data_IF_605552291226
#
_entry.id   IF_605552291226
#
_cell.length_a   1.000
_cell.length_b   1.000
_cell.length_c   1.000
_cell.angle_alpha   90.00
_cell.angle_beta   90.00
_cell.angle_gamma   90.00
#
_symmetry.space_group_name_H-M   'P 1'
#
loop_
_entity.id
_entity.type
_entity.pdbx_description
1 polymer ?
#
# COMPACT_ATOMS: atom_id res chain seq x y z
N UNK A 1 -4.11 -59.66 19.30
CA UNK A 1 -4.78 -58.47 19.26
C UNK A 1 -3.73 -57.22 18.25
N UNK A 2 -4.35 -57.24 17.43
CA UNK A 2 -4.30 -56.49 15.92
C UNK A 2 -4.97 -55.45 16.34
N UNK A 3 -4.35 -53.77 16.83
CA UNK A 3 -5.02 -52.64 17.19
C UNK A 3 -5.17 -51.86 15.84
N UNK A 4 -6.29 -51.60 15.19
CA UNK A 4 -6.26 -51.07 13.87
C UNK A 4 -6.17 -49.67 13.93
N UNK A 5 -4.95 -48.41 13.66
CA UNK A 5 -4.81 -47.15 13.99
C UNK A 5 -5.52 -46.86 12.97
N UNK A 6 -6.91 -46.30 13.61
CA UNK A 6 -7.61 -45.17 12.88
C UNK A 6 -7.07 -44.26 12.13
N UNK A 7 -6.32 -43.92 11.47
CA UNK A 7 -6.23 -42.39 10.77
C UNK A 7 -6.80 -41.31 10.63
N UNK A 8 -7.38 -40.59 11.05
CA UNK A 8 -8.19 -38.95 11.15
C UNK A 8 -7.88 -38.36 9.55
N UNK A 9 -8.04 -39.12 8.90
CA UNK A 9 -8.19 -38.00 7.27
C UNK A 9 -9.46 -36.80 7.62
N UNK A 10 -8.49 -35.21 8.42
CA UNK A 10 -9.12 -34.01 8.51
C UNK A 10 -9.16 -33.47 6.86
N UNK A 11 -9.45 -33.77 5.83
CA UNK A 11 -10.30 -33.39 4.70
C UNK A 11 -10.39 -31.77 4.99
N UNK A 12 -9.92 -30.83 4.81
CA UNK A 12 -9.84 -29.56 4.47
C UNK A 12 -11.01 -28.98 3.93
N UNK A 13 -12.16 -29.51 4.03
CA UNK A 13 -12.82 -28.71 2.84
C UNK A 13 -12.84 -27.33 2.83
N UNK A 14 -12.17 -27.33 1.45
CA UNK A 14 -11.78 -25.95 1.27
C UNK A 14 -13.10 -25.29 0.55
N UNK A 15 -13.53 -24.61 1.58
CA UNK A 15 -14.58 -23.53 1.12
C UNK A 15 -14.27 -22.43 0.09
N UNK A 16 -14.59 -23.30 -1.49
CA UNK A 16 -14.36 -22.01 -2.17
C UNK A 16 -15.64 -21.15 -1.84
N UNK A 17 -15.13 -19.75 -1.10
CA UNK A 17 -16.36 -19.18 -1.56
C UNK A 17 -16.50 -18.59 -2.60
N UNK A 18 -17.92 -19.09 -3.65
CA UNK A 18 -17.80 -17.98 -4.64
C UNK A 18 -17.51 -16.85 -5.24
N UNK A 19 -16.72 -16.54 -5.91
CA UNK A 19 -16.35 -15.35 -6.39
C UNK A 19 -17.39 -14.39 -6.21
N UNK A 20 -17.50 -13.64 -5.67
CA UNK A 20 -18.75 -12.52 -5.96
C UNK A 20 -18.17 -11.69 -7.09
N UNK A 21 -19.21 -12.37 -8.27
CA UNK A 21 -18.90 -11.44 -9.28
C UNK A 21 -20.10 -10.25 -9.10
N UNK A 22 -18.53 -8.89 -8.90
CA UNK A 22 -19.06 -7.54 -8.40
C UNK A 22 -19.33 -7.16 -10.24
N UNK A 23 -20.32 -7.23 -10.54
CA UNK A 23 -21.23 -7.10 -12.14
C UNK A 23 -20.64 -5.84 -11.89
N UNK A 24 -20.40 -5.00 -13.25
CA UNK A 24 -20.19 -3.41 -12.66
C UNK A 24 -21.47 -2.84 -12.56
N UNK A 25 -21.49 -1.46 -12.14
CA UNK A 25 -23.05 -0.75 -12.36
C UNK A 25 -22.93 -0.10 -13.83
N UNK A 26 -24.42 0.29 -14.13
CA UNK A 26 -24.37 0.66 -15.93
C UNK A 26 -24.34 2.08 -15.43
N UNK A 27 -23.57 2.93 -16.56
CA UNK A 27 -23.74 4.55 -16.46
C UNK A 27 -25.42 4.59 -16.98
N UNK A 28 -25.60 5.90 -15.43
CA UNK A 28 -26.68 6.41 -15.56
C UNK A 28 -26.64 7.70 -16.25
N UNK A 29 -28.19 8.28 -16.33
CA UNK A 29 -27.88 9.86 -16.79
C UNK A 29 -27.73 10.65 -15.25
N UNK A 30 -26.65 11.12 -15.62
CA UNK A 30 -26.46 12.19 -14.35
C UNK A 30 -27.86 13.42 -14.04
N UNK A 31 -28.45 13.80 -15.01
CA UNK A 31 -30.06 14.44 -14.84
C UNK A 31 -31.20 13.81 -15.24
N UNK A 32 -32.05 13.76 -14.37
CA UNK A 32 -33.73 13.26 -14.18
C UNK A 32 -34.42 14.54 -15.29
N UNK A 33 -33.66 14.64 -16.53
CA UNK A 33 -34.37 15.19 -17.79
C UNK A 33 -34.08 15.24 -18.88
N UNK A 34 -34.38 15.59 -20.29
CA UNK A 34 -34.13 15.36 -21.48
C UNK A 34 -32.76 16.19 -21.56
N UNK A 35 -31.87 15.70 -22.78
CA UNK A 35 -31.09 15.84 -23.28
C UNK A 35 -31.41 16.97 -24.63
N UNK A 36 -30.73 18.14 -24.88
CA UNK A 36 -31.06 19.14 -25.70
C UNK A 36 -30.61 18.40 -26.60
N UNK A 37 -31.25 17.94 -27.96
CA UNK A 37 -30.91 17.76 -29.10
C UNK A 37 -30.31 18.97 -30.15
N UNK A 38 -30.20 20.20 -29.86
CA UNK A 38 -29.42 21.38 -30.52
C UNK A 38 -28.22 21.45 -29.65
N UNK A 39 -27.41 20.80 -28.10
CA UNK A 39 -26.45 20.67 -27.72
C UNK A 39 -26.04 19.39 -27.45
N UNK A 40 -26.37 18.30 -28.72
CA UNK A 40 -25.77 17.11 -28.68
C UNK A 40 -24.44 17.55 -28.47
N UNK A 41 -23.32 16.13 -28.43
CA UNK A 41 -21.98 15.75 -28.67
C UNK A 41 -21.85 15.95 -30.26
N UNK A 42 -20.51 16.81 -30.37
CA UNK A 42 -20.25 16.66 -31.86
C UNK A 42 -20.87 18.07 -32.28
N UNK A 43 -22.13 18.40 -32.04
CA UNK A 43 -22.82 19.68 -32.69
C UNK A 43 -22.55 20.87 -32.68
N UNK A 44 -22.51 21.34 -33.74
CA UNK A 44 -22.60 23.08 -34.10
C UNK A 44 -24.05 23.67 -33.40
N UNK A 45 -24.83 23.37 -33.40
CA UNK A 45 -25.65 24.15 -33.08
C UNK A 45 -25.82 24.98 -32.01
N UNK A 46 -25.22 24.34 -30.78
CA UNK A 46 -25.29 25.20 -29.50
C UNK A 46 -23.83 25.60 -28.97
N UNK A 47 -22.70 25.12 -30.00
CA UNK A 47 -21.48 25.75 -29.63
C UNK A 47 -21.04 26.98 -30.69
N UNK A 48 -22.00 27.14 -31.39
CA UNK A 48 -21.97 28.06 -33.19
C UNK A 48 -21.15 27.06 -34.39
N UNK A 49 -21.54 28.01 -35.84
CA UNK A 49 -20.69 27.20 -36.99
C UNK A 49 -19.89 26.73 -37.18
N UNK A 50 -18.82 27.44 -36.53
CA UNK A 50 -17.36 26.95 -36.29
C UNK A 50 -16.67 26.11 -35.12
N UNK A 51 -17.38 25.72 -34.36
CA UNK A 51 -17.09 24.62 -33.06
C UNK A 51 -18.16 23.34 -32.97
N UNK A 52 -17.32 22.82 -32.33
CA UNK A 52 -18.48 21.32 -31.92
C UNK A 52 -18.67 21.37 -30.74
N UNK A 53 -19.89 20.61 -29.91
CA UNK A 53 -19.69 20.81 -28.79
C UNK A 53 -18.86 19.60 -28.10
N UNK A 54 -18.32 19.29 -26.54
CA UNK A 54 -17.05 18.62 -26.31
C UNK A 54 -18.18 17.42 -25.68
N UNK A 55 -19.44 17.58 -25.02
CA UNK A 55 -20.37 17.02 -24.51
C UNK A 55 -21.72 17.06 -24.72
N UNK A 56 -23.08 16.45 -24.01
CA UNK A 56 -24.02 17.07 -23.63
C UNK A 56 -24.70 17.51 -22.99
N UNK A 57 -25.60 18.54 -23.38
CA UNK A 57 -26.34 19.38 -22.25
C UNK A 57 -27.42 18.73 -21.53
N UNK A 58 -28.35 18.75 -20.78
CA UNK A 58 -29.41 18.69 -20.30
C UNK A 58 -30.37 19.95 -19.91
N UNK A 59 -31.57 19.43 -20.19
CA UNK A 59 -32.54 20.73 -20.00
C UNK A 59 -32.97 21.42 -18.47
N UNK A 60 -33.49 22.31 -17.92
CA UNK A 60 -33.42 23.12 -16.91
C UNK A 60 -34.62 22.61 -16.18
N UNK A 61 -35.47 21.87 -17.52
CA UNK A 61 -36.82 21.10 -17.09
C UNK A 61 -36.77 20.06 -16.27
N UNK A 62 -37.46 20.37 -14.80
CA UNK A 62 -38.16 19.04 -14.03
C UNK A 62 -37.01 19.26 -12.87
N UNK A 63 -36.68 18.24 -12.15
CA UNK A 63 -35.12 18.06 -11.00
C UNK A 63 -34.37 18.21 -11.23
N UNK A 64 -33.68 19.59 -10.98
CA UNK A 64 -32.52 20.11 -10.95
C UNK A 64 -30.87 19.43 -10.39
N UNK A 65 -31.19 18.89 -9.27
CA UNK A 65 -30.31 17.61 -9.06
C UNK A 65 -29.54 17.00 -9.77
N UNK A 66 -28.42 16.84 -9.96
CA UNK A 66 -26.89 16.01 -10.77
C UNK A 66 -26.67 15.39 -9.52
N UNK A 67 -26.59 13.68 -10.08
CA UNK A 67 -25.99 12.62 -9.71
C UNK A 67 -24.96 12.18 -10.39
N UNK A 68 -23.85 11.71 -9.66
CA UNK A 68 -22.87 10.80 -10.15
C UNK A 68 -23.36 9.42 -11.11
N UNK A 69 -23.32 9.73 -12.28
CA UNK A 69 -23.76 8.46 -13.55
C UNK A 69 -22.91 7.60 -13.10
N UNK A 70 -22.04 7.26 -12.13
CA UNK A 70 -21.23 6.05 -11.98
C UNK A 70 -20.68 5.78 -10.94
N UNK A 71 -20.56 5.02 -9.92
CA UNK A 71 -19.23 4.91 -8.72
C UNK A 71 -17.88 5.25 -9.43
N UNK A 72 -17.51 5.75 -8.85
CA UNK A 72 -15.98 6.48 -9.03
C UNK A 72 -15.55 7.49 -7.87
N UNK A 73 -14.29 8.29 -8.00
CA UNK A 73 -13.76 9.36 -7.26
C UNK A 73 -13.76 10.50 -7.78
N UNK A 74 -14.07 11.41 -6.81
CA UNK A 74 -14.24 12.48 -7.22
C UNK A 74 -12.57 13.49 -7.50
N UNK A 75 -11.93 13.46 -8.75
CA UNK A 75 -10.39 13.61 -8.63
C UNK A 75 -10.35 15.38 -8.93
N UNK A 76 -11.46 15.97 -9.30
CA UNK A 76 -11.26 17.55 -9.82
C UNK A 76 -12.74 18.40 -9.66
N UNK A 77 -12.42 18.92 -8.16
CA UNK A 77 -13.51 20.37 -7.84
C UNK A 77 -13.13 21.97 -8.53
N UNK A 78 -13.90 22.25 -9.13
CA UNK A 78 -13.26 23.85 -9.53
C UNK A 78 -14.54 24.33 -9.40
N UNK A 79 -14.06 25.18 -8.24
CA UNK A 79 -15.17 26.56 -8.05
C UNK A 79 -15.51 28.00 -9.23
N UNK A 80 -16.56 27.99 -9.16
CA UNK A 80 -16.97 29.54 -10.06
C UNK A 80 -15.76 30.35 -9.68
N UNK A 81 -15.20 31.03 -10.79
CA UNK A 81 -14.37 32.12 -10.79
C UNK A 81 -13.91 32.79 -11.99
N UNK A 82 -13.32 34.10 -11.97
CA UNK A 82 -12.98 34.90 -13.11
C UNK A 82 -12.29 33.80 -14.57
N UNK A 83 -11.34 33.02 -13.72
CA UNK A 83 -10.72 32.06 -14.55
C UNK A 83 -11.04 30.69 -14.58
N UNK A 84 -12.39 30.32 -13.87
CA UNK A 84 -12.82 29.16 -14.70
C UNK A 84 -13.21 28.78 -15.90
N UNK A 85 -13.17 29.70 -17.15
CA UNK A 85 -12.74 29.32 -18.75
C UNK A 85 -14.33 29.91 -18.97
N UNK A 86 -15.25 29.79 -18.32
CA UNK A 86 -16.64 29.87 -18.66
C UNK A 86 -17.54 28.19 -17.91
N UNK A 87 -16.59 27.80 -17.45
CA UNK A 87 -17.09 26.41 -17.01
C UNK A 87 -17.78 26.65 -15.31
N UNK A 88 -17.74 26.99 -14.83
CA UNK A 88 -18.55 27.77 -13.62
C UNK A 88 -18.33 26.35 -12.71
N UNK A 89 -19.06 26.53 -11.43
CA UNK A 89 -18.56 25.30 -10.53
C UNK A 89 -19.11 24.09 -11.24
N UNK A 90 -17.80 23.20 -11.13
CA UNK A 90 -17.86 21.91 -11.59
C UNK A 90 -16.84 21.02 -11.47
N UNK A 91 -17.19 19.59 -11.29
CA UNK A 91 -16.98 18.39 -10.59
C UNK A 91 -16.46 17.41 -12.35
N UNK A 92 -15.24 16.49 -11.37
CA UNK A 92 -14.67 15.98 -12.26
C UNK A 92 -14.80 14.36 -11.78
N UNK A 93 -15.02 13.44 -11.83
CA UNK A 93 -15.15 11.85 -11.56
C UNK A 93 -14.32 10.75 -11.90
N UNK A 94 -13.72 10.31 -11.78
CA UNK A 94 -12.66 9.14 -12.04
C UNK A 94 -13.67 8.09 -12.22
N UNK A 95 -13.61 7.08 -13.46
CA UNK A 95 -14.51 6.04 -12.98
C UNK A 95 -13.40 4.82 -13.87
N UNK A 96 -13.68 3.61 -13.54
CA UNK A 96 -12.93 2.45 -13.88
C UNK A 96 -13.69 1.67 -14.90
N UNK A 97 -13.75 1.26 -15.91
CA UNK A 97 -14.33 0.32 -17.30
C UNK A 97 -14.14 -1.07 -16.70
N UNK A 98 -15.11 -1.84 -17.04
CA UNK A 98 -14.46 -3.19 -17.04
C UNK A 98 -13.70 -4.16 -17.60
N UNK A 99 -12.99 -3.26 -18.98
CA UNK A 99 -11.71 -3.43 -19.06
C UNK A 99 -10.42 -3.21 -18.61
N UNK A 100 -10.79 -2.27 -17.09
CA UNK A 100 -9.60 -1.94 -16.52
C UNK A 100 -9.54 -0.41 -16.65
N UNK A 101 -9.89 0.30 -18.30
CA UNK A 101 -9.27 1.73 -18.40
C UNK A 101 -9.94 2.56 -17.77
N UNK A 102 -9.51 3.94 -17.19
CA UNK A 102 -10.27 5.07 -16.72
C UNK A 102 -10.76 5.96 -17.97
N UNK A 103 -12.05 6.77 -17.11
CA UNK A 103 -12.76 7.63 -17.78
C UNK A 103 -13.57 8.20 -16.93
N UNK A 104 -13.09 9.59 -17.20
CA UNK A 104 -13.57 11.20 -16.18
C UNK A 104 -14.97 11.44 -16.72
N UNK A 105 -16.10 11.53 -16.01
CA UNK A 105 -17.35 12.57 -15.90
C UNK A 105 -16.64 14.34 -15.39
N UNK A 106 -17.55 14.60 -16.09
CA UNK A 106 -17.44 16.13 -15.98
C UNK A 106 -19.02 16.35 -15.62
N UNK A 107 -19.47 17.51 -15.08
CA UNK A 107 -20.61 18.13 -14.19
C UNK A 107 -20.18 19.85 -14.11
N UNK A 108 -20.99 20.38 -15.10
CA UNK A 108 -20.59 22.15 -15.56
C UNK A 108 -21.52 22.69 -15.26
N UNK A 109 -21.72 24.03 -15.15
CA UNK A 109 -22.18 25.27 -14.59
C UNK A 109 -23.09 24.96 -13.38
N UNK A 110 -23.13 23.96 -12.50
CA UNK A 110 -23.49 23.91 -11.55
C UNK A 110 -23.74 25.21 -10.27
N UNK A 111 -24.77 25.36 -10.20
CA UNK A 111 -25.10 26.16 -9.41
C UNK A 111 -24.85 26.31 -7.65
N UNK A 112 -24.40 24.89 -7.49
CA UNK A 112 -24.03 24.80 -6.32
C UNK A 112 -23.23 23.48 -6.67
N UNK A 113 -22.14 22.87 -5.33
CA UNK A 113 -21.75 21.50 -5.58
C UNK A 113 -21.96 21.11 -4.19
N UNK A 114 -22.16 20.00 -3.37
CA UNK A 114 -22.47 19.14 -2.36
C UNK A 114 -21.36 19.19 -1.62
N UNK A 115 -22.13 19.62 -0.40
CA UNK A 115 -20.82 20.17 1.00
C UNK A 115 -20.25 18.79 1.53
N UNK A 116 -20.49 17.75 1.01
CA UNK A 116 -19.80 16.15 1.17
C UNK A 116 -18.67 15.86 0.22
N UNK A 117 -18.83 16.71 -0.89
CA UNK A 117 -17.88 16.31 -2.22
C UNK A 117 -16.63 16.77 -1.54
N UNK A 118 -15.62 16.11 -1.96
CA UNK A 118 -14.21 16.71 -1.99
C UNK A 118 -13.25 15.51 -2.46
N UNK A 119 -12.41 16.50 -3.43
CA UNK A 119 -11.50 15.85 -4.26
C UNK A 119 -10.81 14.93 -3.23
N UNK A 120 -10.22 13.40 -4.09
CA UNK A 120 -9.94 12.08 -3.43
C UNK A 120 -11.26 11.50 -2.91
N UNK A 121 -12.40 12.04 -2.76
CA UNK A 121 -13.50 10.97 -2.10
C UNK A 121 -14.33 10.23 -2.96
N UNK A 122 -14.95 9.31 -2.75
CA UNK A 122 -15.45 8.21 -3.34
C UNK A 122 -16.66 8.48 -3.45
N UNK A 123 -16.97 8.52 -4.36
CA UNK A 123 -18.95 8.58 -5.09
C UNK A 123 -19.64 7.66 -5.21
N UNK A 124 -21.09 7.29 -5.00
CA UNK A 124 -21.73 6.07 -5.47
C UNK A 124 -23.02 6.85 -6.77
N UNK A 125 -22.64 5.87 -7.49
CA UNK A 125 -23.63 6.19 -8.48
C UNK A 125 -25.14 6.45 -8.19
N UNK A 126 -25.49 7.44 -8.75
CA UNK A 126 -26.72 8.41 -7.73
C UNK A 126 -26.34 9.36 -6.74
N UNK A 127 -24.99 9.22 -5.95
CA UNK A 127 -25.18 10.25 -5.45
C UNK A 127 -24.64 11.29 -5.55
N UNK A 128 -25.33 12.49 -5.12
CA UNK A 128 -26.09 13.55 -5.73
C UNK A 128 -24.61 14.84 -5.79
N UNK A 129 -24.21 15.35 -6.91
CA UNK A 129 -23.13 16.32 -6.99
C UNK A 129 -23.18 17.26 -6.40
N UNK A 130 -24.55 17.80 -6.94
CA UNK A 130 -24.83 19.18 -6.63
C UNK A 130 -26.20 19.70 -6.76
N UNK A 131 -26.65 20.62 -7.49
CA UNK A 131 -27.97 21.31 -8.23
C UNK A 131 -27.56 22.28 -9.60
N UNK A 132 -27.77 21.62 -10.85
CA UNK A 132 -27.84 22.32 -11.99
C UNK A 132 -27.92 24.01 -11.77
N UNK A 133 -26.58 24.36 -12.52
CA UNK A 133 -27.23 26.26 -12.47
C UNK A 133 -26.62 26.68 -14.06
N UNK A 134 -26.18 27.68 -14.17
CA UNK A 134 -25.33 28.58 -15.17
C UNK A 134 -24.52 29.16 -14.94
N UNK A 135 -23.55 28.87 -14.13
CA UNK A 135 -22.48 29.54 -13.52
C UNK A 135 -21.39 29.42 -14.38
N UNK A 136 -20.35 31.02 -14.79
CA UNK A 136 -19.14 30.91 -15.27
C UNK A 136 -19.19 32.11 -15.19
N UNK A 137 -17.67 32.07 -15.67
CA UNK A 137 -16.56 33.45 -15.47
C UNK A 137 -16.93 33.95 -14.48
N UNK A 138 -16.95 33.56 -13.26
CA UNK A 138 -17.40 34.53 -11.72
C UNK A 138 -18.73 34.51 -11.78
N UNK A 139 -19.69 34.68 -12.87
CA UNK A 139 -21.01 34.89 -12.78
C UNK A 139 -21.99 33.89 -12.20
N UNK A 140 -22.75 33.96 -11.38
CA UNK A 140 -23.79 32.75 -11.12
C UNK A 140 -24.81 32.63 -12.34
N UNK A 141 -25.27 33.13 -12.97
CA UNK A 141 -26.16 32.88 -14.34
C UNK A 141 -25.49 33.55 -15.65
N UNK A 142 -24.36 33.43 -16.06
CA UNK A 142 -23.60 33.45 -17.21
C UNK A 142 -24.06 33.37 -18.42
N UNK A 143 -24.83 31.99 -17.63
CA UNK A 143 -25.54 30.68 -19.15
C UNK A 143 -26.65 30.52 -18.74
N UNK A 144 -27.21 30.13 -19.76
CA UNK A 144 -29.00 30.09 -19.20
C UNK A 144 -28.74 28.51 -18.70
N UNK A 145 -29.55 28.27 -17.54
CA UNK A 145 -29.86 27.06 -16.60
C UNK A 145 -29.81 25.87 -17.72
N UNK A 146 -28.62 25.25 -17.60
CA UNK A 146 -28.76 23.65 -17.83
C UNK A 146 -27.28 22.73 -17.44
N UNK A 147 -27.25 21.54 -17.79
CA UNK A 147 -25.88 20.71 -17.22
C UNK A 147 -25.54 20.69 -18.32
N UNK A 148 -24.05 21.10 -18.55
CA UNK A 148 -22.72 20.33 -19.13
C UNK A 148 -22.65 19.07 -18.71
N UNK A 149 -22.60 18.14 -19.52
CA UNK A 149 -21.93 16.71 -19.07
C UNK A 149 -21.07 16.40 -20.19
N UNK A 150 -19.71 16.30 -20.01
CA UNK A 150 -18.25 15.42 -21.02
C UNK A 150 -18.31 14.35 -20.03
N UNK A 151 -17.96 12.99 -20.89
CA UNK A 151 -16.97 11.94 -20.95
C UNK A 151 -15.98 12.09 -21.57
N UNK A 152 -14.06 11.71 -21.16
CA UNK A 152 -13.21 12.44 -21.74
C UNK A 152 -12.29 10.96 -20.80
N UNK A 153 -11.02 11.04 -21.64
CA UNK A 153 -9.91 10.64 -21.56
C UNK A 153 -8.75 10.69 -20.00
N UNK A 154 -8.71 12.02 -19.35
CA UNK A 154 -8.20 12.73 -18.40
C UNK A 154 -8.77 13.69 -17.81
N UNK A 155 -8.53 13.84 -16.25
CA UNK A 155 -9.18 14.69 -14.88
C UNK A 155 -8.88 16.64 -15.12
N UNK A 156 -9.16 16.70 -16.59
CA UNK A 156 -8.60 18.28 -16.90
C UNK A 156 -9.90 18.81 -17.16
N UNK A 157 -10.44 20.27 -16.74
CA UNK A 157 -11.77 20.82 -17.62
C UNK A 157 -11.47 21.08 -18.95
N UNK A 158 -10.53 21.15 -19.54
CA UNK A 158 -10.01 21.68 -20.56
C UNK A 158 -9.83 20.32 -21.63
N UNK A 159 -9.03 20.29 -22.84
CA UNK A 159 -9.33 18.85 -23.61
C UNK A 159 -7.96 18.15 -22.92
N UNK A 160 -8.73 16.84 -22.94
CA UNK A 160 -7.13 15.71 -22.64
C UNK A 160 -6.07 16.13 -23.48
N UNK A 161 -6.33 15.97 -24.66
CA UNK A 161 -5.38 16.26 -25.88
C UNK A 161 -5.43 16.63 -27.04
N UNK A 162 -3.89 17.28 -27.60
CA UNK A 162 -4.39 17.88 -28.73
C UNK A 162 -3.67 19.64 -28.94
N UNK A 163 -3.66 19.71 -29.42
CA UNK A 163 -3.02 21.32 -29.76
C UNK A 163 -4.07 22.29 -29.22
N UNK A 164 -3.30 23.27 -28.65
CA UNK A 164 -4.59 24.22 -27.57
C UNK A 164 -5.04 23.89 -26.52
N UNK A 165 -5.85 24.85 -25.80
CA UNK A 165 -6.86 24.42 -25.00
C UNK A 165 -7.96 25.18 -25.28
N UNK A 166 -9.06 23.89 -24.94
CA UNK A 166 -10.42 24.61 -25.19
C UNK A 166 -11.70 24.24 -24.12
N UNK A 167 -12.53 24.47 -23.93
CA UNK A 167 -13.40 24.43 -22.81
C UNK A 167 -14.59 24.17 -23.48
N UNK A 168 -15.41 22.92 -23.32
CA UNK A 168 -17.01 22.68 -23.84
C UNK A 168 -16.83 22.99 -25.35
N UNK A 169 -15.82 23.59 -26.15
CA UNK A 169 -16.15 23.47 -27.48
C UNK A 169 -14.62 23.21 -28.16
N UNK A 170 -14.78 22.66 -29.06
CA UNK A 170 -13.42 22.39 -29.65
C UNK A 170 -13.49 22.94 -31.54
N UNK A 171 -11.88 22.97 -32.16
CA UNK A 171 -12.62 23.21 -33.62
C UNK A 171 -12.61 22.60 -34.60
N UNK A 172 -12.37 20.90 -34.20
CA UNK A 172 -13.20 19.75 -34.69
C UNK A 172 -13.59 18.68 -33.79
N UNK A 173 -13.64 17.50 -34.76
CA UNK A 173 -14.77 16.68 -33.77
C UNK A 173 -13.61 16.13 -32.60
N UNK A 174 -14.45 16.64 -31.42
CA UNK A 174 -14.11 16.39 -29.99
C UNK A 174 -13.52 14.91 -29.67
N UNK A 175 -13.33 13.74 -30.60
CA UNK A 175 -12.99 12.41 -30.28
C UNK A 175 -11.29 12.90 -30.63
N UNK A 176 -10.99 13.73 -31.28
CA UNK A 176 -9.55 13.80 -31.74
C UNK A 176 -8.77 14.77 -30.50
N UNK A 177 -9.46 15.12 -29.54
CA UNK A 177 -8.54 15.61 -28.25
C UNK A 177 -9.33 14.87 -26.89
N UNK A 178 -9.28 13.59 -27.10
CA UNK A 178 -10.15 12.33 -26.35
C UNK A 178 -11.40 12.76 -25.30
N UNK A 179 -11.97 13.82 -26.09
CA UNK A 179 -13.73 13.62 -25.53
C UNK A 179 -14.39 12.12 -26.25
N UNK A 180 -15.71 12.02 -25.56
CA UNK A 180 -15.82 10.86 -25.86
C UNK A 180 -17.40 11.70 -26.38
N UNK A 181 -18.47 10.43 -26.73
CA UNK A 181 -19.94 10.87 -26.48
C UNK A 181 -20.28 10.30 -25.54
N UNK A 182 -20.79 10.90 -24.44
CA UNK A 182 -21.36 10.59 -23.20
C UNK A 182 -22.70 9.58 -23.52
N UNK A 183 -23.79 9.73 -24.67
CA UNK A 183 -24.24 8.67 -24.82
C UNK A 183 -23.56 7.26 -24.95
N UNK A 184 -22.63 7.08 -25.58
CA UNK A 184 -21.84 5.91 -25.84
C UNK A 184 -21.30 4.91 -24.61
N UNK A 185 -21.50 5.62 -23.89
CA UNK A 185 -21.08 4.94 -22.35
C UNK A 185 -22.98 4.39 -21.27
N UNK A 186 -23.74 5.45 -21.64
CA UNK A 186 -24.91 5.24 -21.37
C UNK A 186 -25.40 3.87 -21.25
N UNK A 187 -25.63 2.84 -20.40
CA UNK A 187 -25.86 1.55 -20.22
C UNK A 187 -24.82 0.56 -20.25
N UNK A 188 -23.31 1.38 -20.79
CA UNK A 188 -22.02 0.34 -20.22
C UNK A 188 -22.08 -0.08 -18.98
N UNK A 189 -21.39 -1.20 -18.58
CA UNK A 189 -20.90 -1.36 -17.14
C UNK A 189 -19.67 -1.12 -16.98
N UNK A 190 -19.95 -0.36 -15.70
CA UNK A 190 -18.49 -0.17 -15.17
C UNK A 190 -18.14 -0.88 -13.98
N UNK A 191 -16.67 -1.56 -13.48
CA UNK A 191 -16.60 -2.01 -12.36
C UNK A 191 -16.45 -0.94 -10.91
N UNK A 192 -16.96 -1.45 -10.35
CA UNK A 192 -17.26 -0.85 -9.02
C UNK A 192 -15.71 -0.01 -8.26
N UNK A 193 -16.16 1.05 -8.23
CA UNK A 193 -14.71 2.10 -7.72
C UNK A 193 -14.35 1.66 -6.36
N UNK A 194 -14.80 0.33 -5.62
CA UNK A 194 -13.55 -0.11 -4.65
C UNK A 194 -12.14 0.63 -5.02
N UNK A 195 -10.99 0.87 -4.38
CA UNK A 195 -10.00 1.44 -4.99
C UNK A 195 -9.43 0.22 -5.48
N UNK A 196 -8.49 0.91 -6.71
CA UNK A 196 -7.79 0.26 -7.04
C UNK A 196 -7.03 -0.91 -6.36
N UNK A 197 -7.11 -2.21 -6.09
CA UNK A 197 -6.53 -2.78 -4.48
C UNK A 197 -5.16 -3.24 -4.98
N UNK A 198 -3.77 -3.40 -4.74
CA UNK A 198 -2.97 -3.64 -5.32
C UNK A 198 -3.12 -5.56 -5.19
N UNK A 199 -2.92 -5.78 -6.44
CA UNK A 199 -3.51 -7.99 -6.69
C UNK A 199 -4.62 -8.22 -6.53
N UNK A 200 -5.76 -7.20 -6.29
CA UNK A 200 -7.11 -6.89 -7.05
C UNK A 200 -6.78 -7.26 -8.91
N UNK A 201 -8.11 -7.96 -9.32
CA UNK A 201 -8.17 -7.96 -10.96
C UNK A 201 -8.89 -6.77 -11.48
N UNK A 202 -8.78 -6.11 -12.35
CA UNK A 202 -8.76 -5.10 -12.72
C UNK A 202 -8.91 -5.22 -14.55
N UNK A 203 -9.45 -6.33 -15.09
CA UNK A 203 -9.72 -7.13 -16.35
C UNK A 203 -9.24 -8.33 -16.15
N UNK A 204 -9.65 -9.24 -17.60
CA UNK A 204 -9.85 -10.47 -17.35
C UNK A 204 -8.45 -10.58 -17.57
N UNK A 205 -7.87 -12.01 -16.68
CA UNK A 205 -6.26 -12.24 -16.39
C UNK A 205 -5.40 -11.32 -16.00
N UNK A 206 -5.62 -9.63 -15.88
CA UNK A 206 -4.90 -8.70 -15.37
C UNK A 206 -5.25 -8.91 -13.82
N UNK A 207 -4.61 -7.83 -13.03
CA UNK A 207 -4.30 -7.55 -11.92
C UNK A 207 -3.61 -6.05 -11.97
N UNK A 208 -4.11 -5.15 -10.40
CA UNK A 208 -3.27 -3.99 -10.08
C UNK A 208 -2.05 -4.30 -9.17
N UNK A 209 -0.70 -3.91 -9.59
CA UNK A 209 0.94 -4.34 -9.45
C UNK A 209 0.69 -3.13 -8.12
N UNK A 210 2.04 -3.29 -8.01
CA UNK A 210 1.66 -2.20 -6.58
C UNK A 210 1.70 -0.61 -7.16
N UNK A 211 1.78 -0.32 -8.13
CA UNK A 211 1.88 0.98 -8.26
C UNK A 211 0.40 1.42 -9.07
N UNK A 212 -0.53 0.71 -9.10
CA UNK A 212 -2.09 0.41 -9.37
C UNK A 212 -1.77 0.82 -10.91
N UNK A 213 -0.98 0.03 -11.71
CA UNK A 213 -1.10 -0.31 -13.05
C UNK A 213 -1.44 -1.75 -13.43
N UNK A 214 -2.17 -1.68 -13.99
CA UNK A 214 -2.91 -3.13 -14.74
C UNK A 214 -2.01 -3.76 -15.45
N UNK A 215 -1.47 -4.93 -15.05
CA UNK A 215 -0.65 -5.96 -15.57
C UNK A 215 -0.91 -7.10 -16.11
N UNK A 216 -0.42 -7.93 -16.59
CA UNK A 216 -0.98 -9.44 -16.57
C UNK A 216 -0.67 -10.11 -15.50
N UNK A 217 -1.71 -11.16 -14.56
CA UNK A 217 -2.05 -11.67 -13.84
C UNK A 217 -0.72 -13.12 -14.02
N UNK A 218 -0.91 -13.09 -15.16
CA UNK A 218 0.13 -14.71 -15.74
C UNK A 218 1.65 -14.15 -15.83
N UNK A 219 1.83 -13.05 -15.73
CA UNK A 219 3.22 -12.44 -15.83
C UNK A 219 3.75 -12.13 -14.08
N UNK A 220 2.74 -11.34 -14.03
CA UNK A 220 2.90 -10.57 -12.59
C UNK A 220 3.21 -12.47 -11.24
N UNK A 221 2.61 -12.87 -11.38
CA UNK A 221 2.91 -14.55 -11.24
C UNK A 221 4.18 -15.27 -11.43
N UNK A 222 4.58 -14.91 -12.44
CA UNK A 222 5.86 -15.50 -12.98
C UNK A 222 7.27 -14.36 -12.45
N UNK A 223 6.98 -13.44 -12.40
CA UNK A 223 8.00 -12.80 -11.76
C UNK A 223 7.73 -12.69 -10.36
N UNK A 224 7.04 -12.78 -9.83
CA UNK A 224 6.65 -13.20 -7.91
C UNK A 224 7.78 -14.29 -7.31
N UNK A 225 8.64 -13.57 -6.93
CA UNK A 225 9.98 -14.21 -6.77
C UNK A 225 10.79 -15.13 -7.06
N UNK A 226 11.03 -14.91 -8.75
CA UNK A 226 12.06 -14.82 -9.54
C UNK A 226 13.39 -14.89 -9.88
N UNK A 227 13.92 -13.63 -8.58
CA UNK A 227 15.28 -13.96 -7.88
C UNK A 227 15.45 -12.58 -8.71
N UNK A 228 14.62 -12.07 -9.13
CA UNK A 228 14.81 -9.89 -9.13
C UNK A 228 13.59 -9.40 -8.15
N UNK A 229 14.30 -7.83 -7.89
CA UNK A 229 13.33 -7.34 -7.54
C UNK A 229 12.38 -6.25 -7.88
N UNK A 230 11.47 -6.77 -8.83
CA UNK A 230 10.32 -5.66 -9.69
C UNK A 230 9.79 -4.53 -9.00
N UNK A 231 11.29 -3.71 -9.15
CA UNK A 231 10.68 -2.54 -8.36
C UNK A 231 9.75 -1.39 -9.71
N UNK A 232 9.40 -1.81 -10.87
CA UNK A 232 9.44 -0.95 -12.11
C UNK A 232 10.32 -0.55 -13.01
N UNK A 233 11.54 -0.95 -12.85
CA UNK A 233 12.82 -1.02 -13.66
C UNK A 233 11.95 -1.69 -15.11
N UNK A 234 11.44 -2.60 -15.46
CA UNK A 234 10.55 -3.34 -16.65
C UNK A 234 9.39 -3.01 -16.82
N UNK A 235 8.73 -2.05 -15.83
CA UNK A 235 7.23 -1.78 -16.34
C UNK A 235 6.40 -2.19 -15.35
N UNK A 236 6.68 -3.25 -14.19
CA UNK A 236 5.60 -3.53 -13.52
C UNK A 236 6.57 -3.71 -12.09
N UNK A 237 5.68 -3.08 -11.18
CA UNK A 237 5.82 -3.20 -9.46
C UNK A 237 5.46 -3.92 -8.52
N UNK A 238 6.28 -5.08 -8.10
CA UNK A 238 5.49 -6.15 -7.10
C UNK A 238 6.18 -5.68 -5.57
N UNK A 239 6.88 -4.57 -5.57
CA UNK A 239 7.27 -3.92 -4.30
C UNK A 239 6.83 -3.97 -3.04
N UNK A 240 5.78 -4.82 -3.37
CA UNK A 240 3.97 -4.34 -1.64
C UNK A 240 3.81 -5.63 -1.36
N UNK A 241 3.19 -5.55 0.07
CA UNK A 241 2.55 -6.96 0.62
C UNK A 241 1.75 -7.63 0.15
N UNK A 242 1.15 -6.92 -0.48
CA UNK A 242 0.04 -7.56 -1.70
C UNK A 242 0.88 -9.16 -2.44
N UNK A 243 2.02 -8.62 -2.62
CA UNK A 243 2.94 -9.72 -3.60
C UNK A 243 4.36 -10.31 -2.34
N UNK A 244 3.76 -10.00 -1.42
CA UNK A 244 4.86 -10.40 -0.46
C UNK A 244 6.43 -9.34 -0.76
N UNK A 245 6.40 -8.47 -0.97
CA UNK A 245 7.37 -7.40 -1.55
C UNK A 245 8.21 -8.55 -2.96
N UNK A 246 7.30 -8.44 -3.69
CA UNK A 246 7.87 -9.45 -5.07
C UNK A 246 8.34 -10.89 -4.41
N UNK A 247 7.73 -11.55 -3.88
CA UNK A 247 7.98 -12.97 -3.42
C UNK A 247 9.22 -12.85 -2.49
N UNK A 248 9.72 -11.82 -1.83
CA UNK A 248 10.64 -11.67 -0.70
C UNK A 248 11.84 -11.22 -1.64
N UNK A 249 11.70 -11.06 -2.90
CA UNK A 249 13.02 -11.13 -3.58
C UNK A 249 13.52 -8.95 -3.26
N UNK A 250 12.12 -8.31 -3.35
CA UNK A 250 12.37 -6.92 -3.22
C UNK A 250 12.32 -6.55 -1.69
N UNK A 251 13.09 -7.12 -1.13
CA UNK A 251 13.12 -7.32 0.78
C UNK A 251 14.21 -6.53 0.40
N UNK A 252 15.04 -6.28 -0.33
CA UNK A 252 16.06 -5.68 0.15
C UNK A 252 17.05 -4.88 -1.69
N UNK A 253 16.03 -4.02 -1.44
CA UNK A 253 16.54 -3.04 -2.75
C UNK A 253 16.88 -1.51 -1.78
N UNK A 254 17.60 -1.25 -0.69
CA UNK A 254 18.33 0.38 -0.75
C UNK A 254 17.15 1.73 -0.13
N UNK A 255 16.24 1.54 0.88
CA UNK A 255 15.45 2.23 1.08
C UNK A 255 14.43 2.28 2.60
N UNK A 256 15.05 2.15 3.57
CA UNK A 256 15.00 3.01 5.34
C UNK A 256 13.65 2.33 5.42
N UNK A 257 13.91 1.31 5.93
CA UNK A 257 12.49 0.94 7.29
C UNK A 257 13.41 -0.11 8.04
N UNK A 258 13.24 -0.36 9.60
CA UNK A 258 14.36 -1.09 10.36
C UNK A 258 14.14 -2.53 10.31
N UNK A 259 15.03 -3.33 9.29
CA UNK A 259 14.58 -5.08 9.86
C UNK A 259 15.09 -5.77 11.12
N UNK A 260 13.68 -5.79 12.06
CA UNK A 260 14.00 -6.93 13.53
C UNK A 260 15.16 -7.64 13.11
N UNK A 261 15.79 -7.24 14.23
CA UNK A 261 17.29 -8.31 14.07
C UNK A 261 16.86 -9.82 14.78
N UNK A 262 17.12 -11.06 13.48
CA UNK A 262 17.13 -11.89 13.76
C UNK A 262 15.59 -12.35 12.79
N UNK A 263 15.32 -11.46 12.62
CA UNK A 263 13.88 -11.56 11.47
C UNK A 263 14.49 -12.16 10.10
N UNK A 264 13.89 -12.99 9.29
CA UNK A 264 14.03 -13.66 8.32
C UNK A 264 13.81 -12.40 7.37
N UNK A 265 14.90 -12.26 6.66
CA UNK A 265 15.27 -11.30 5.65
C UNK A 265 15.34 -11.38 3.47
N UNK A 266 15.05 -13.10 3.50
CA UNK A 266 15.56 -13.43 2.71
C UNK A 266 15.55 -15.03 2.83
N UNK A 267 15.34 -15.90 1.67
CA UNK A 267 15.71 -17.56 1.81
C UNK A 267 16.99 -17.82 2.05
N UNK A 268 16.97 -18.46 3.54
CA UNK A 268 18.39 -18.37 4.10
C UNK A 268 19.15 -17.50 4.69
N UNK A 269 18.57 -16.47 5.07
CA UNK A 269 19.07 -15.43 5.51
C UNK A 269 18.37 -14.40 6.49
N UNK A 270 18.76 -13.37 7.89
CA UNK A 270 17.96 -13.02 8.59
C UNK A 270 18.72 -11.56 8.86
N UNK A 271 18.19 -10.96 9.41
CA UNK A 271 18.78 -9.37 9.75
C UNK A 271 19.78 -9.50 11.07
N UNK A 272 20.67 -8.81 11.08
CA UNK A 272 21.98 -8.43 11.85
C UNK A 272 20.94 -7.55 12.68
N UNK A 273 21.88 -7.33 13.80
CA UNK A 273 21.74 -6.04 14.72
C UNK A 273 21.62 -5.01 14.41
N UNK A 274 22.06 -4.16 13.05
CA UNK A 274 22.41 -2.91 12.00
C UNK A 274 21.22 -2.92 11.42
N UNK A 275 20.49 -3.89 11.13
CA UNK A 275 19.18 -4.67 9.78
C UNK A 275 19.88 -4.59 8.79
N UNK A 276 21.15 -5.26 8.80
CA UNK A 276 21.70 -5.68 7.23
C UNK A 276 21.10 -7.32 7.49
N UNK A 277 20.80 -7.78 5.85
CA UNK A 277 20.64 -8.79 6.11
C UNK A 277 21.45 -9.75 5.69
N UNK A 278 22.48 -10.60 6.49
CA UNK A 278 23.04 -11.84 6.53
C UNK A 278 22.48 -13.16 6.03
N UNK A 279 23.58 -13.60 5.92
CA UNK A 279 23.18 -15.67 5.68
C UNK A 279 23.35 -16.03 6.82
N UNK A 280 22.04 -16.75 7.51
CA UNK A 280 21.63 -17.60 8.59
C UNK A 280 22.42 -18.63 8.98
N UNK A 281 22.71 -19.36 7.60
CA UNK A 281 23.78 -20.07 8.83
C UNK A 281 24.98 -19.75 8.97
N UNK A 282 25.45 -18.22 8.74
CA UNK A 282 26.71 -17.73 9.24
C UNK A 282 26.21 -17.27 10.34
N UNK A 283 25.64 -16.24 10.45
CA UNK A 283 24.65 -15.60 11.65
C UNK A 283 24.83 -16.91 12.92
N UNK A 284 24.24 -18.45 12.46
CA UNK A 284 23.98 -19.05 13.39
C UNK A 284 25.79 -19.50 13.74
N UNK A 285 26.28 -19.72 12.97
CA UNK A 285 27.41 -20.48 13.15
C UNK A 285 28.74 -19.59 13.76
N UNK A 286 28.47 -17.99 14.09
CA UNK A 286 29.09 -16.75 14.29
C UNK A 286 28.43 -16.89 15.86
N UNK A 287 27.27 -16.71 16.10
CA UNK A 287 26.28 -16.61 17.03
C UNK A 287 27.53 -17.64 18.38
N UNK A 288 27.98 -17.05 19.37
CA UNK A 288 28.60 -17.96 20.33
C UNK A 288 29.69 -18.74 20.25
N UNK A 289 30.58 -18.18 19.06
CA UNK A 289 31.67 -18.90 18.52
C UNK A 289 33.22 -18.51 19.64
N UNK A 290 32.99 -17.62 20.57
CA UNK A 290 34.17 -16.74 21.82
C UNK A 290 34.65 -16.04 20.94
N UNK A 291 34.09 -15.09 19.85
CA UNK A 291 34.78 -13.45 19.35
C UNK A 291 33.17 -12.82 19.46
N UNK A 292 33.65 -11.41 19.48
CA UNK A 292 32.20 -10.62 19.45
C UNK A 292 31.94 -9.94 18.05
N UNK A 293 31.17 -10.50 17.76
CA UNK A 293 30.51 -10.01 16.61
C UNK A 293 29.93 -8.71 16.38
N UNK A 294 31.13 -7.32 16.37
CA UNK A 294 30.70 -6.45 16.66
C UNK A 294 30.01 -5.38 15.14
N UNK A 295 30.33 -5.91 14.34
CA UNK A 295 30.89 -5.21 12.58
C UNK A 295 32.01 -5.10 12.57
N UNK A 296 32.99 -5.92 13.07
CA UNK A 296 34.81 -5.89 12.88
C UNK A 296 34.94 -6.38 11.37
N UNK A 297 34.05 -7.44 11.04
CA UNK A 297 34.35 -8.86 10.11
C UNK A 297 32.50 -8.18 9.55
N UNK A 298 32.23 -6.98 9.67
CA UNK A 298 31.14 -6.84 8.74
C UNK A 298 29.00 -7.45 9.24
N UNK A 299 29.42 -8.45 9.85
CA UNK A 299 28.04 -8.89 10.56
C UNK A 299 28.08 -7.99 11.71
N UNK A 300 27.09 -7.91 12.64
CA UNK A 300 26.42 -7.22 14.23
C UNK A 300 25.71 -7.99 14.84
N UNK A 301 26.18 -9.12 15.95
CA UNK A 301 24.95 -10.28 16.52
C UNK A 301 25.36 -9.33 17.88
N UNK A 302 25.49 -8.37 18.26
CA UNK A 302 25.79 -7.90 19.46
C UNK A 302 24.12 -7.59 20.32
N UNK A 303 23.24 -8.04 19.84
CA UNK A 303 21.48 -7.56 19.88
C UNK A 303 20.73 -8.46 21.22
N UNK A 304 19.97 -8.26 21.68
CA UNK A 304 19.14 -9.30 22.14
C UNK A 304 19.03 -10.14 21.43
N UNK A 305 18.52 -10.47 19.93
CA UNK A 305 17.87 -11.18 18.69
C UNK A 305 18.69 -12.45 18.99
N UNK A 306 19.84 -11.91 18.63
CA UNK A 306 21.18 -12.99 18.91
C UNK A 306 21.83 -13.37 20.19
N UNK A 307 21.26 -13.27 21.58
CA UNK A 307 21.84 -13.00 23.03
C UNK A 307 22.94 -11.98 23.15
N UNK A 308 23.03 -11.07 22.47
CA UNK A 308 24.21 -10.52 22.78
C UNK A 308 25.86 -11.55 22.05
N UNK A 309 25.55 -12.03 20.53
CA UNK A 309 26.29 -12.85 19.94
C UNK A 309 26.38 -14.12 20.93
N UNK A 310 25.45 -14.83 21.65
CA UNK A 310 25.52 -16.48 22.49
C UNK A 310 26.05 -15.47 23.80
N UNK A 311 26.30 -14.47 24.09
CA UNK A 311 26.68 -14.25 25.50
C UNK A 311 28.16 -13.55 25.17
N UNK A 312 28.91 -13.66 24.19
CA UNK A 312 30.15 -13.15 23.56
C UNK A 312 30.48 -11.75 23.64
N UNK A 313 29.55 -11.06 23.29
CA UNK A 313 29.56 -9.37 23.17
C UNK A 313 29.34 -9.01 24.50
N UNK A 314 29.17 -9.46 25.94
CA UNK A 314 29.13 -9.26 27.07
C UNK A 314 30.54 -8.55 27.62
N UNK A 315 30.27 -6.85 27.13
CA UNK A 315 31.23 -5.32 27.83
C UNK A 315 32.89 -5.87 27.54
N UNK A 316 33.60 -5.23 26.81
CA UNK A 316 34.33 -4.30 26.78
C UNK A 316 34.33 -2.39 26.47
N UNK A 317 33.20 -2.20 26.76
CA UNK A 317 32.62 -0.95 25.96
C UNK A 317 31.95 -0.10 26.80
N UNK A 318 31.82 0.20 28.17
CA UNK A 318 31.34 1.14 28.81
C UNK A 318 29.43 0.98 28.98
N UNK A 319 29.34 0.00 29.71
CA UNK A 319 28.11 0.50 30.08
C UNK A 319 27.68 -0.39 31.70
N UNK A 320 26.86 -0.47 33.03
CA UNK A 320 26.96 -0.65 34.04
C UNK A 320 26.32 -1.87 34.45
N UNK A 321 27.05 -3.29 34.22
CA UNK A 321 25.80 -3.91 35.69
C UNK A 321 26.63 -5.59 35.37
N UNK A 322 27.55 -6.12 35.32
CA UNK A 322 28.03 -7.09 35.31
C UNK A 322 27.91 -7.35 36.54
N UNK A 323 27.25 -8.93 37.36
CA UNK A 323 27.28 -8.90 38.56
C UNK A 323 27.72 -10.60 38.73
N UNK A 324 28.18 -10.70 39.59
CA UNK A 324 28.26 -12.57 40.25
C UNK A 324 27.01 -13.52 40.31
N UNK A 325 27.64 -14.52 39.54
CA UNK A 325 26.17 -15.40 38.92
C UNK A 325 25.43 -15.20 37.71
N UNK A 326 25.87 -13.62 37.67
CA UNK A 326 24.94 -14.10 36.01
C UNK A 326 25.67 -14.72 34.95
N UNK A 327 24.88 -15.53 34.25
CA UNK A 327 25.36 -16.27 32.76
C UNK A 327 26.65 -15.48 32.09
N UNK A 328 27.46 -15.84 31.76
CA UNK A 328 28.64 -15.07 30.51
C UNK A 328 28.74 -16.40 29.46
N UNK A 329 28.10 -16.99 28.92
CA UNK A 329 27.70 -17.98 27.73
C UNK A 329 28.12 -19.20 28.38
N UNK A 330 28.46 -20.04 27.02
CA UNK A 330 28.94 -21.40 27.36
C UNK A 330 28.99 -22.33 28.75
N UNK A 331 27.42 -22.07 28.98
CA UNK A 331 27.08 -22.96 30.56
C UNK A 331 28.49 -22.70 31.59
N UNK A 332 28.68 -20.89 31.15
CA UNK A 332 29.82 -20.11 32.61
C UNK A 332 28.96 -19.11 33.51
N UNK A 333 29.44 -19.03 34.19
CA UNK A 333 28.81 -17.93 35.26
C UNK A 333 29.67 -16.95 35.60
N UNK A 334 29.69 -15.78 36.36
CA UNK A 334 30.59 -14.59 36.61
C UNK A 334 30.65 -15.10 37.79
N UNK A 335 32.30 -15.34 38.45
CA UNK A 335 32.45 -15.89 39.81
C UNK A 335 32.42 -14.18 40.52
N UNK A 336 32.71 -14.35 41.79
CA UNK A 336 32.67 -12.77 42.42
C UNK A 336 33.43 -11.47 42.41
N UNK A 337 35.18 -12.45 41.31
CA UNK A 337 35.90 -11.15 40.58
C UNK A 337 35.27 -11.38 39.21
N UNK A 338 34.36 -11.31 38.49
CA UNK A 338 33.64 -10.82 37.31
C UNK A 338 34.69 -12.04 35.91
N UNK A 339 35.22 -13.28 36.93
CA UNK A 339 35.85 -14.06 35.52
C UNK A 339 34.43 -15.06 35.48
N UNK A 340 34.59 -15.53 34.06
CA UNK A 340 33.88 -16.81 33.73
C UNK A 340 34.40 -17.72 33.85
N UNK A 341 33.47 -18.58 34.71
CA UNK A 341 33.74 -20.07 35.34
C UNK A 341 32.61 -20.75 35.02
N UNK A 342 32.97 -22.43 34.80
CA UNK A 342 32.19 -23.26 34.59
C UNK A 342 31.04 -23.08 35.40
N UNK A 343 29.74 -23.14 35.13
CA UNK A 343 28.52 -23.26 35.91
C UNK A 343 28.16 -24.30 36.42
N UNK A 344 28.66 -25.42 36.01
CA UNK A 344 28.29 -26.66 36.59
C UNK A 344 29.59 -27.14 37.81
N UNK A 345 30.95 -26.28 37.64
CA UNK A 345 31.96 -26.37 38.88
C UNK A 345 31.52 -25.32 39.68
N UNK A 346 31.42 -24.05 39.67
CA UNK A 346 31.11 -23.26 40.82
C UNK A 346 29.46 -23.82 41.76
N UNK A 347 28.14 -24.62 40.94
CA UNK A 347 27.47 -25.08 41.50
C UNK A 347 27.71 -26.06 42.46
N UNK A 348 29.16 -26.95 42.31
CA UNK A 348 29.66 -28.12 43.01
C UNK A 348 30.30 -27.49 43.70
N UNK A 349 31.34 -26.46 44.11
CA UNK A 349 31.93 -25.95 44.77
C UNK A 349 31.03 -25.09 45.98
N UNK A 350 30.30 -24.48 45.50
CA UNK A 350 28.99 -23.50 46.32
C UNK A 350 28.58 -24.64 47.44
N UNK A 351 29.30 -24.16 48.51
CA UNK A 351 28.36 -25.07 49.90
C UNK A 351 29.39 -26.38 49.92
N UNK A 352 30.69 -26.94 49.27
CA UNK A 352 31.29 -28.02 49.30
C UNK A 352 32.40 -28.13 50.71
N UNK A 353 32.56 -27.30 51.98
CA UNK A 353 32.56 -27.72 52.89
C UNK A 353 34.46 -26.45 52.97
N UNK A 354 34.68 -26.23 51.72
CA UNK A 354 35.80 -24.88 51.90
C UNK A 354 35.22 -23.77 51.38
N UNK A 355 36.22 -22.62 51.68
CA UNK A 355 36.26 -21.67 51.65
C UNK A 355 36.35 -20.86 50.21
N UNK A 356 35.68 -21.00 49.02
CA UNK A 356 36.42 -20.66 47.65
C UNK A 356 36.58 -18.95 47.25
N UNK A 357 38.02 -18.54 47.97
CA UNK A 357 38.00 -17.14 47.89
C UNK A 357 39.22 -16.99 47.22
N UNK A 358 39.42 -17.83 46.03
CA UNK A 358 40.32 -17.37 44.96
C UNK A 358 41.41 -18.34 44.98
N UNK A 359 42.13 -19.19 46.48
CA UNK A 359 42.93 -20.09 46.71
C UNK A 359 43.13 -21.00 45.20
N UNK A 360 41.83 -21.74 44.62
CA UNK A 360 42.78 -22.60 43.38
C UNK A 360 41.82 -21.74 42.05
N UNK A 361 41.59 -20.08 42.03
CA UNK A 361 41.44 -19.74 40.74
C UNK A 361 40.06 -19.48 40.61
N UNK A 362 39.09 -19.74 41.54
CA UNK A 362 37.22 -19.91 41.60
C UNK A 362 37.18 -18.59 42.93
N UNK A 363 36.52 -17.76 42.76
CA UNK A 363 36.14 -16.97 44.04
C UNK A 363 34.66 -16.73 44.29
N UNK A 364 33.73 -17.24 45.39
CA UNK A 364 32.38 -17.52 45.75
C UNK A 364 32.03 -16.62 47.31
N UNK A 365 33.29 -16.16 47.19
CA UNK A 365 33.04 -15.46 48.70
C UNK A 365 31.96 -14.25 48.27
N UNK A 366 30.85 -14.04 47.77
CA UNK A 366 30.13 -13.02 47.54
C UNK A 366 28.11 -13.24 47.27
N UNK A 367 27.28 -12.24 47.95
CA UNK A 367 26.20 -12.84 48.14
C UNK A 367 25.45 -13.68 47.15
N UNK A 368 25.69 -13.37 45.83
CA UNK A 368 25.10 -14.04 44.65
C UNK A 368 25.33 -15.46 45.18
N UNK A 369 26.45 -15.75 45.44
CA UNK A 369 26.62 -17.26 46.05
C UNK A 369 26.29 -17.94 47.38
N UNK A 370 25.70 -16.87 48.47
CA UNK A 370 25.17 -16.78 49.59
C UNK A 370 26.86 -17.17 50.16
N UNK A 371 27.87 -16.37 50.02
CA UNK A 371 29.42 -16.11 50.74
C UNK A 371 29.56 -17.89 50.74
N UNK A 372 29.92 -18.34 49.18
CA UNK A 372 30.19 -19.99 49.43
C UNK A 372 29.03 -20.98 50.00
N UNK A 373 27.74 -20.49 49.98
CA UNK A 373 27.14 -21.49 50.41
C UNK A 373 26.68 -21.85 51.88
N UNK A 374 27.90 -20.29 52.58
CA UNK A 374 27.84 -20.38 54.00
C UNK A 374 29.37 -20.68 54.51
N UNK A 375 30.18 -21.35 53.58
CA UNK A 375 31.44 -21.90 53.88
C UNK A 375 32.74 -21.02 54.83
N UNK A 376 32.38 -19.63 53.86
CA UNK A 376 33.00 -18.61 53.82
C UNK A 376 32.85 -17.51 55.37
N UNK A 377 33.03 -16.64 56.40
CA UNK A 377 32.83 -16.37 57.30
C UNK A 377 32.99 -14.83 56.81
#
# INVERSE_FOLDING_TARGET
MKIVSLYSFIGILLLILPANSFAGKKFGHPASTYQLTSCAYNVKTCASATKYHSGIDYSKNGNRDIVSTNDGKVVRIEHMSTNDHGMGNNVIVEHILEEGSKVYSLYAHLASIESNIQEGGIIDKGDKIGVMGGSGYGVSDKWGIHLHFELKDQPVTNNPTGSGLHWGYMPSNPDHYGYHDPNAFINIESVQSSDPTVGASCGSGLVYDCSLSCVSASTASSWTGDGYCDDGSYGMVLTCSAFNNDGGDCSNSGGSSSGTPGQSCGTGQVYDCNSNCVNSSTASSWTGDGYCDDGSYGMVLTCSAFNNDGGDCGSSGNSTGNSPGQSCGNNQVYDCNLNCVSASTAFAWTGDGYCDDGSYGMVLTCPAFNNDGGDCN
#
